data_IF_447124103552
#
_entry.id   IF_447124103552
#
_cell.length_a   1.000
_cell.length_b   1.000
_cell.length_c   1.000
_cell.angle_alpha   90.00
_cell.angle_beta   90.00
_cell.angle_gamma   90.00
#
_symmetry.space_group_name_H-M   'P 1'
#
loop_
_entity.id
_entity.type
_entity.pdbx_description
1 polymer ?
#
# COMPACT_ATOMS: atom_id res chain seq x y z
N UNK A 1 0.75 -19.84 3.69
CA UNK A 1 -0.25 -18.41 3.34
C UNK A 1 1.11 -17.42 3.96
N UNK A 2 1.53 -16.66 3.43
CA UNK A 2 2.40 -15.67 3.98
C UNK A 2 1.05 -14.66 4.59
N UNK A 3 1.02 -14.34 5.93
CA UNK A 3 -0.50 -13.79 6.45
C UNK A 3 0.97 -12.37 6.16
N UNK A 4 -0.20 -10.99 5.49
CA UNK A 4 0.54 -9.88 6.17
C UNK A 4 0.77 -9.81 7.50
N UNK A 5 1.66 -10.34 8.44
CA UNK A 5 1.78 -10.43 9.65
C UNK A 5 1.98 -9.07 10.32
N UNK A 6 1.89 -8.89 11.48
CA UNK A 6 1.61 -7.21 12.41
C UNK A 6 3.15 -6.61 12.31
N UNK A 7 4.14 -7.08 12.39
CA UNK A 7 5.40 -6.72 12.28
C UNK A 7 5.41 -5.94 10.57
N UNK A 8 5.39 -6.06 10.15
CA UNK A 8 5.36 -5.92 7.95
C UNK A 8 4.00 -4.60 8.07
N UNK A 9 2.91 -4.93 8.66
CA UNK A 9 1.75 -4.33 9.57
C UNK A 9 2.73 -2.61 9.67
N UNK A 10 3.21 -2.82 10.89
CA UNK A 10 3.40 -1.89 11.71
C UNK A 10 4.80 -0.86 10.64
N UNK A 11 5.67 -2.16 10.15
CA UNK A 11 6.45 -0.79 9.44
C UNK A 11 5.93 -0.09 8.12
N UNK A 12 4.80 -0.73 7.28
CA UNK A 12 4.17 -0.06 6.51
C UNK A 12 3.28 1.21 7.03
N UNK A 13 2.67 0.77 8.39
CA UNK A 13 2.35 2.33 9.35
C UNK A 13 3.19 3.24 9.73
N UNK A 14 4.26 2.87 10.33
CA UNK A 14 5.19 4.21 10.37
C UNK A 14 5.84 4.60 9.24
N UNK A 15 5.74 3.81 7.51
CA UNK A 15 6.32 4.99 6.69
C UNK A 15 5.36 5.91 5.79
N UNK A 16 4.12 5.27 6.37
CA UNK A 16 3.04 6.10 6.10
C UNK A 16 2.80 7.49 6.46
N UNK A 17 3.37 6.98 7.72
CA UNK A 17 2.76 8.25 9.17
C UNK A 17 3.93 9.13 8.94
N UNK A 18 2.94 10.25 8.94
CA UNK A 18 3.30 12.08 8.58
C UNK A 18 4.00 11.97 7.19
N UNK A 19 3.80 11.00 5.99
CA UNK A 19 4.48 11.50 4.38
C UNK A 19 5.85 10.97 4.94
N UNK A 20 6.42 11.16 5.38
CA UNK A 20 7.75 11.29 5.80
C UNK A 20 8.95 10.65 4.48
N UNK A 21 8.12 9.80 4.04
CA UNK A 21 8.89 8.86 2.95
C UNK A 21 8.55 9.03 1.77
N UNK A 22 9.43 8.81 0.70
CA UNK A 22 8.97 9.10 -0.79
C UNK A 22 7.82 7.71 -1.17
N UNK A 23 7.34 8.29 -2.03
CA UNK A 23 6.22 7.07 -2.75
C UNK A 23 6.99 6.34 -3.40
N UNK A 24 8.38 6.51 -4.09
CA UNK A 24 9.07 5.12 -4.10
C UNK A 24 10.01 4.24 -3.26
N UNK A 25 10.18 4.91 -1.90
CA UNK A 25 10.25 3.45 -0.64
C UNK A 25 9.46 3.11 -0.07
N UNK A 26 8.22 3.83 0.02
CA UNK A 26 6.96 2.88 -0.03
C UNK A 26 6.82 1.97 -1.33
N UNK A 27 7.04 1.84 -2.67
CA UNK A 27 6.49 1.08 -3.47
C UNK A 27 8.02 -0.26 -2.59
N UNK A 28 9.09 0.23 -2.85
CA UNK A 28 10.34 -0.84 -2.90
C UNK A 28 9.74 -1.66 -2.08
N UNK A 29 9.16 -1.42 -0.59
CA UNK A 29 9.00 -1.98 0.54
C UNK A 29 7.89 -2.93 -0.04
N UNK A 30 6.64 -2.28 -0.56
CA UNK A 30 5.45 -3.20 -1.24
C UNK A 30 5.84 -3.76 -2.02
N UNK A 31 6.97 -4.30 -2.94
CA UNK A 31 7.51 -5.00 -3.54
C UNK A 31 8.08 -6.04 -2.83
N UNK A 32 8.86 -6.03 -1.57
CA UNK A 32 9.32 -6.93 -0.80
C UNK A 32 8.00 -7.82 0.20
N UNK A 33 6.90 -7.17 0.40
CA UNK A 33 5.75 -7.78 0.93
C UNK A 33 5.10 -8.40 -0.06
N UNK A 34 5.02 -8.12 -1.54
CA UNK A 34 4.61 -8.55 -2.79
C UNK A 34 5.97 -9.78 -3.19
N UNK A 35 7.10 -10.17 -2.49
CA UNK A 35 7.88 -11.24 -2.33
C UNK A 35 7.62 -12.09 -1.71
N UNK A 36 6.87 -11.55 -0.80
CA UNK A 36 6.64 -12.35 0.39
C UNK A 36 5.32 -13.11 0.53
N UNK A 37 4.85 -13.12 -0.92
CA UNK A 37 3.39 -13.88 -1.09
C UNK A 37 2.44 -13.33 -0.67
N UNK A 38 2.99 -11.69 -0.12
CA UNK A 38 1.54 -10.75 0.51
C UNK A 38 0.52 -10.91 -0.28
N UNK A 39 -0.78 -11.33 -0.59
CA UNK A 39 -1.53 -10.76 -1.41
C UNK A 39 -2.18 -9.49 -1.32
N UNK A 40 -2.66 -8.76 -3.61
CA UNK A 40 -3.32 -7.46 -3.38
C UNK A 40 -4.02 -6.99 -2.62
N UNK A 41 -5.19 -8.27 -1.89
CA UNK A 41 -6.35 -8.21 -1.10
C UNK A 41 -6.09 -7.87 0.03
N UNK A 42 -5.02 -8.41 0.63
CA UNK A 42 -4.19 -7.50 2.26
C UNK A 42 -3.88 -6.50 2.03
N UNK A 43 -3.06 -5.97 1.09
CA UNK A 43 -2.66 -4.66 1.56
C UNK A 43 -4.01 -3.58 0.66
N UNK A 44 -5.00 -3.82 -0.09
CA UNK A 44 -5.56 -3.41 -0.51
C UNK A 44 -6.27 -3.50 1.18
N UNK A 45 -6.89 -4.12 1.62
CA UNK A 45 -7.74 -3.85 3.33
C UNK A 45 -7.09 -3.30 3.85
N UNK A 46 -5.98 -3.81 4.33
CA UNK A 46 -5.12 -2.60 5.00
C UNK A 46 -4.76 -0.90 4.59
N UNK A 47 -4.50 -0.57 3.50
CA UNK A 47 -4.68 0.51 3.00
C UNK A 47 -6.23 1.18 2.89
N UNK A 48 -6.91 0.76 3.05
CA UNK A 48 -8.87 1.25 3.15
C UNK A 48 -8.99 1.52 4.14
N UNK A 49 -8.88 0.22 5.42
CA UNK A 49 -9.07 0.62 6.95
C UNK A 49 -8.14 1.59 7.04
N UNK A 50 -6.98 1.87 6.95
CA UNK A 50 -6.03 3.22 7.45
C UNK A 50 -6.52 4.38 6.46
N UNK A 51 -6.86 4.24 5.02
CA UNK A 51 -7.41 5.64 4.39
C UNK A 51 -9.10 5.58 5.77
N UNK A 52 -9.74 5.16 5.81
CA UNK A 52 -11.22 5.14 7.17
C UNK A 52 -10.63 5.57 8.16
N UNK A 53 -9.43 5.74 8.46
CA UNK A 53 -9.23 6.20 10.03
C UNK A 53 -8.85 7.64 10.17
N UNK A 54 -8.54 7.80 8.93
CA UNK A 54 -7.29 9.43 8.11
C UNK A 54 -8.55 10.51 9.18
N UNK A 55 -7.91 11.65 9.28
CA UNK A 55 -8.62 13.05 9.24
C UNK A 55 -8.33 13.63 8.52
N UNK A 56 -7.46 14.20 7.54
CA UNK A 56 -6.84 15.23 6.94
C UNK A 56 -6.70 14.52 5.39
N UNK A 57 -7.26 15.61 4.67
CA UNK A 57 -7.16 15.39 3.20
C UNK A 57 -5.98 15.06 2.97
N UNK A 58 -4.85 15.42 3.40
CA UNK A 58 -3.59 15.32 2.51
C UNK A 58 -3.33 14.26 2.89
N UNK A 59 -3.32 13.29 4.01
CA UNK A 59 -3.08 11.82 4.64
C UNK A 59 -4.17 10.78 3.74
N UNK A 60 -5.31 11.64 3.45
CA UNK A 60 -6.40 10.30 2.42
C UNK A 60 -5.43 10.55 1.28
N UNK A 61 -5.34 12.08 0.43
CA UNK A 61 -4.63 11.74 -0.97
C UNK A 61 -3.55 10.64 -0.92
N UNK A 62 -2.32 10.69 0.12
CA UNK A 62 -1.33 10.27 -0.04
C UNK A 62 -1.75 8.86 0.24
N UNK A 63 -2.01 8.39 1.13
CA UNK A 63 -2.55 6.71 0.73
C UNK A 63 -3.32 6.24 -0.23
N UNK A 64 -4.52 7.20 -1.03
CA UNK A 64 -4.51 6.88 -2.46
C UNK A 64 -4.05 6.75 -3.64
N UNK A 65 -2.64 7.84 -3.55
CA UNK A 65 -1.33 7.40 -4.37
C UNK A 65 -0.54 5.84 -3.93
N UNK A 66 -0.71 5.71 -3.03
CA UNK A 66 -0.22 3.79 -2.57
C UNK A 66 -1.29 2.37 -3.09
N UNK A 67 -2.60 3.59 -2.67
CA UNK A 67 -3.69 1.88 -3.17
C UNK A 67 -3.58 1.97 -4.23
N UNK A 68 -3.26 3.37 -5.81
CA UNK A 68 -2.87 3.14 -6.85
C UNK A 68 -1.63 2.20 -7.53
N UNK A 69 -0.70 2.30 -6.65
CA UNK A 69 0.49 0.85 -6.72
C UNK A 69 0.10 -0.01 -6.86
N UNK A 70 -0.45 -0.60 -5.66
CA UNK A 70 -1.12 -1.38 -4.93
C UNK A 70 -2.09 -2.40 -6.07
N UNK A 71 -3.37 -1.23 -6.12
CA UNK A 71 -4.19 -2.06 -7.29
C UNK A 71 -4.06 -1.83 -8.94
N UNK A 72 -2.84 -1.41 -9.43
CA UNK A 72 -1.98 -1.17 -10.46
C UNK A 72 -3.16 -0.23 -11.41
N UNK A 73 -3.23 0.60 -10.93
CA UNK A 73 -4.36 1.91 -11.50
C UNK A 73 -2.90 3.32 -11.63
N UNK A 74 -1.89 2.71 -11.60
CA UNK A 74 -0.52 3.71 -12.50
C UNK A 74 -0.21 3.20 -13.06
N UNK A 75 0.93 3.59 -13.95
CA UNK A 75 1.97 3.29 -14.44
C UNK A 75 2.50 1.76 -14.84
N UNK A 76 2.65 1.00 -15.97
CA UNK A 76 2.94 -0.27 -15.51
C UNK A 76 4.62 -0.32 -15.48
N UNK A 77 5.05 0.36 -15.35
CA UNK A 77 6.95 0.34 -14.37
C UNK A 77 6.77 0.33 -12.80
N UNK A 78 5.35 1.52 -12.47
CA UNK A 78 5.12 1.02 -11.06
C UNK A 78 4.33 0.74 -10.12
N UNK A 79 3.75 -0.21 -10.94
CA UNK A 79 2.60 -1.25 -10.95
C UNK A 79 3.33 -2.37 -9.61
N UNK A 80 2.53 -2.71 -9.13
CA UNK A 80 3.13 -3.67 -7.50
C UNK A 80 2.06 -5.23 -8.18
N UNK A 81 0.73 -4.87 -8.18
CA UNK A 81 0.08 -6.12 -9.02
C UNK A 81 -0.95 -6.02 -9.95
N UNK A 82 -0.69 -6.60 -10.90
CA UNK A 82 -1.56 -6.38 -12.08
C UNK A 82 -3.11 -5.39 -11.69
N UNK A 83 -3.62 -5.27 -12.84
CA UNK A 83 -4.66 -3.81 -12.41
C UNK A 83 -6.09 -4.95 -11.81
N UNK A 84 -6.43 -4.39 -10.58
CA UNK A 84 -7.71 -4.84 -10.37
C UNK A 84 -8.77 -5.07 -10.60
N UNK A 85 -9.20 -6.57 -11.42
CA UNK A 85 -9.79 -6.37 -12.16
C UNK A 85 -11.43 -6.54 -11.12
N UNK A 86 -12.51 -5.28 -11.47
CA UNK A 86 -13.60 -4.68 -10.63
C UNK A 86 -13.00 -4.21 -9.05
N UNK A 87 -12.82 -2.77 -9.00
CA UNK A 87 -13.38 -2.15 -7.98
C UNK A 87 -14.71 -1.46 -8.13
#
# INVERSE_FOLDING_TARGET
MAMFNNHDKKILLEMIKNQKKSLLDIRKYLIELKNKDVSQDELYLFLENLRSDIKTESEEDYILEIMDLVCGWCSLDLQIYPPKSHL
#
